data_IF_727333255907
#
_entry.id   IF_727333255907
#
_cell.length_a   1.000
_cell.length_b   1.000
_cell.length_c   1.000
_cell.angle_alpha   90.00
_cell.angle_beta   90.00
_cell.angle_gamma   90.00
#
_symmetry.space_group_name_H-M   'P 1'
#
loop_
_entity.id
_entity.type
_entity.pdbx_description
1 polymer ?
#
# COMPACT_ATOMS: atom_id res chain seq x y z
N UNK A 1 20.26 -6.61 12.10
CA UNK A 1 19.65 -5.51 10.93
C UNK A 1 18.68 -4.34 11.66
N UNK A 2 18.28 -3.38 10.91
CA UNK A 2 17.62 -2.43 11.52
C UNK A 2 15.81 -2.96 12.32
N UNK A 3 15.91 -2.63 13.43
CA UNK A 3 14.87 -2.93 14.17
C UNK A 3 13.96 -2.19 14.92
N UNK A 4 12.54 -1.84 14.98
CA UNK A 4 11.85 -0.72 15.93
C UNK A 4 11.01 -2.20 16.42
N UNK A 5 11.10 -1.88 17.92
CA UNK A 5 9.93 -2.49 19.19
C UNK A 5 8.65 -1.33 18.88
N UNK A 6 7.78 -1.82 18.42
CA UNK A 6 6.14 -1.43 19.17
C UNK A 6 5.28 -1.99 19.93
N UNK A 7 4.13 -1.54 19.60
CA UNK A 7 3.01 -2.22 20.65
C UNK A 7 2.64 -3.86 20.26
N UNK A 8 2.97 -4.68 20.56
CA UNK A 8 2.92 -5.83 19.96
C UNK A 8 3.61 -6.31 18.82
N UNK A 9 4.59 -5.85 18.61
CA UNK A 9 5.44 -6.56 17.61
C UNK A 9 6.91 -5.88 17.65
N UNK A 10 7.60 -6.21 16.84
CA UNK A 10 8.76 -5.59 16.26
C UNK A 10 9.02 -6.01 14.85
N UNK A 11 9.17 -4.40 14.40
CA UNK A 11 9.25 -4.18 13.24
C UNK A 11 10.78 -4.47 12.15
N UNK A 12 11.31 -4.88 11.47
CA UNK A 12 12.50 -5.05 10.62
C UNK A 12 12.18 -3.71 9.57
N UNK A 13 13.13 -2.86 9.18
CA UNK A 13 13.52 -1.62 8.50
C UNK A 13 14.34 -1.64 7.70
N UNK A 14 14.77 -1.18 6.46
CA UNK A 14 15.89 -0.97 5.65
C UNK A 14 16.04 0.12 4.99
N UNK A 15 16.94 1.11 5.16
CA UNK A 15 17.24 2.60 4.81
C UNK A 15 17.89 2.56 3.56
N UNK A 16 17.93 2.91 2.85
CA UNK A 16 19.00 3.62 1.22
C UNK A 16 18.91 5.00 1.54
N UNK A 17 20.14 5.14 0.90
CA UNK A 17 20.49 7.02 0.85
C UNK A 17 20.71 7.62 2.34
N UNK A 18 21.11 8.88 2.47
CA UNK A 18 21.42 9.70 3.24
C UNK A 18 21.15 10.97 3.89
N UNK A 19 20.21 11.45 2.69
CA UNK A 19 19.55 12.73 2.32
C UNK A 19 18.01 12.63 3.22
N UNK A 20 17.69 14.18 3.64
CA UNK A 20 16.42 14.52 3.82
C UNK A 20 15.96 15.03 2.77
N UNK A 21 14.63 14.67 2.21
CA UNK A 21 13.64 14.30 3.16
C UNK A 21 13.58 12.83 3.27
N UNK A 22 12.69 12.50 3.94
CA UNK A 22 12.21 11.13 4.15
C UNK A 22 11.19 10.53 3.12
N UNK A 23 11.13 9.31 2.70
CA UNK A 23 10.08 8.38 1.86
C UNK A 23 9.95 7.04 2.35
N UNK A 24 8.85 6.92 2.93
CA UNK A 24 8.48 5.76 3.35
C UNK A 24 7.31 4.79 2.35
N UNK A 25 7.65 3.92 2.16
CA UNK A 25 6.95 2.76 1.81
C UNK A 25 5.78 2.06 2.38
N UNK A 26 4.80 1.62 2.33
CA UNK A 26 4.07 0.86 2.90
C UNK A 26 3.90 -0.82 1.85
N UNK A 27 4.06 -1.72 1.83
CA UNK A 27 3.77 -2.72 1.11
C UNK A 27 2.03 -3.40 1.10
N UNK A 28 1.95 -3.85 -0.19
CA UNK A 28 0.40 -4.10 -0.06
C UNK A 28 0.33 -5.79 0.40
N UNK A 29 -0.46 -6.75 -0.17
CA UNK A 29 -0.64 -8.30 0.35
C UNK A 29 0.95 -9.06 0.37
N UNK A 30 1.87 -8.83 -0.48
CA UNK A 30 3.03 -9.16 0.14
C UNK A 30 4.21 -9.44 1.23
N UNK A 31 3.35 -7.89 1.84
CA UNK A 31 3.68 -7.57 3.22
C UNK A 31 5.29 -6.78 3.30
N UNK A 32 6.06 -7.25 2.74
CA UNK A 32 7.54 -7.46 2.23
C UNK A 32 7.86 -5.98 1.91
N UNK A 33 9.08 -5.45 2.73
CA UNK A 33 9.55 -4.29 2.46
C UNK A 33 10.51 -4.24 0.65
N UNK A 34 11.24 -5.40 0.60
CA UNK A 34 12.13 -5.64 -0.23
C UNK A 34 11.31 -5.60 -1.33
N UNK A 35 10.01 -5.87 -2.05
CA UNK A 35 9.38 -5.49 -3.45
C UNK A 35 10.13 -4.34 -3.60
N UNK A 36 9.98 -3.51 -3.07
CA UNK A 36 10.40 -1.30 -3.22
C UNK A 36 11.91 -1.40 -3.42
N UNK A 37 12.96 -2.48 -3.30
CA UNK A 37 14.12 -2.20 -2.92
C UNK A 37 14.81 -1.79 -4.38
N UNK A 38 14.14 -2.33 -5.66
CA UNK A 38 14.86 -1.14 -6.72
C UNK A 38 14.53 0.41 -6.94
N UNK A 39 13.23 0.64 -6.49
CA UNK A 39 12.67 1.55 -6.66
C UNK A 39 12.82 2.63 -5.60
N UNK A 40 13.43 1.69 -4.70
CA UNK A 40 14.10 2.74 -3.25
C UNK A 40 15.48 3.47 -3.78
N UNK A 41 16.34 2.02 -4.28
CA UNK A 41 17.37 2.20 -4.25
C UNK A 41 17.72 3.88 -6.05
N UNK A 42 16.67 3.82 -6.13
CA UNK A 42 16.89 5.08 -7.48
C UNK A 42 16.33 6.21 -6.52
N UNK A 43 15.33 6.41 -5.83
CA UNK A 43 15.01 7.64 -5.09
C UNK A 43 15.97 8.00 -3.51
N UNK A 44 16.47 7.11 -3.58
CA UNK A 44 18.19 7.46 -2.64
C UNK A 44 18.87 8.09 -2.95
N UNK A 45 19.15 9.16 -3.81
CA UNK A 45 19.34 9.91 -4.76
C UNK A 45 18.90 11.34 -4.50
N UNK A 46 17.25 11.18 -3.73
CA UNK A 46 16.68 11.98 -3.22
C UNK A 46 16.20 12.26 -2.16
N UNK A 47 15.88 11.18 -2.04
CA UNK A 47 15.33 10.86 -0.07
C UNK A 47 16.58 10.15 0.24
N UNK A 48 15.97 10.17 1.86
CA UNK A 48 16.37 8.63 2.75
C UNK A 48 15.09 7.74 2.67
N UNK A 49 15.29 6.70 1.81
CA UNK A 49 13.88 5.78 1.82
C UNK A 49 13.86 4.85 2.26
N UNK A 50 12.82 4.52 2.98
CA UNK A 50 12.45 3.17 3.72
C UNK A 50 11.53 2.20 3.15
N UNK A 51 12.30 0.94 3.39
CA UNK A 51 11.47 -0.38 3.32
C UNK A 51 11.40 -1.19 4.01
N UNK A 52 9.81 -1.49 4.19
CA UNK A 52 9.49 -2.00 6.10
C UNK A 52 8.71 -3.32 5.90
N UNK A 53 9.10 -4.47 6.63
CA UNK A 53 7.79 -5.64 6.86
C UNK A 53 6.70 -5.07 7.61
N UNK A 54 5.48 -5.42 7.04
CA UNK A 54 4.17 -5.12 8.25
C UNK A 54 4.01 -5.93 8.96
N UNK A 55 3.80 -5.80 10.44
CA UNK A 55 3.30 -6.55 11.73
C UNK A 55 3.24 -7.99 10.78
N UNK A 56 3.76 -9.05 11.43
CA UNK A 56 3.47 -10.31 11.46
C UNK A 56 4.02 -11.04 9.91
N UNK A 57 4.14 -10.21 8.94
CA UNK A 57 5.28 -10.39 7.33
C UNK A 57 7.01 -10.63 7.78
N UNK A 58 7.28 -11.34 6.89
CA UNK A 58 9.10 -11.93 6.62
C UNK A 58 9.68 -11.48 7.93
N UNK A 59 10.44 -10.68 7.98
CA UNK A 59 11.37 -10.16 9.31
C UNK A 59 10.88 -9.51 10.47
N UNK A 60 9.58 -8.88 10.25
CA UNK A 60 8.44 -8.20 11.05
C UNK A 60 7.13 -9.30 12.18
N UNK A 61 7.96 -9.61 13.01
CA UNK A 61 7.38 -10.81 13.91
C UNK A 61 6.16 -9.75 15.05
N UNK A 62 4.95 -10.48 15.38
CA UNK A 62 4.44 -10.61 16.50
C UNK A 62 4.46 -10.65 18.07
N UNK A 63 4.43 -9.50 18.74
CA UNK A 63 5.21 -10.26 20.52
C UNK A 63 3.71 -9.90 21.06
N UNK A 64 3.28 -11.06 21.84
CA UNK A 64 2.07 -11.18 22.61
C UNK A 64 0.86 -11.08 22.04
N UNK A 65 0.04 -11.26 22.72
CA UNK A 65 -1.60 -10.72 22.47
C UNK A 65 -1.94 -10.00 21.27
N UNK A 66 -2.67 -10.19 20.11
CA UNK A 66 -2.70 -9.40 19.16
C UNK A 66 -4.27 -9.30 19.11
N UNK A 67 -4.93 -7.92 18.16
CA UNK A 67 -5.70 -7.43 18.36
C UNK A 67 -6.30 -7.64 16.62
N UNK A 68 -6.53 -8.66 16.22
CA UNK A 68 -7.14 -8.53 14.46
C UNK A 68 -8.01 -7.59 14.52
N UNK A 69 -8.95 -7.28 15.55
CA UNK A 69 -9.87 -6.28 14.88
C UNK A 69 -9.73 -5.34 14.14
N UNK A 70 -8.61 -4.56 15.02
CA UNK A 70 -8.38 -2.94 15.09
C UNK A 70 -7.29 -3.22 14.25
N UNK A 71 -6.20 -4.26 13.25
CA UNK A 71 -5.31 -4.22 12.73
C UNK A 71 -4.93 -3.43 11.37
N UNK A 72 -5.83 -3.01 10.95
CA UNK A 72 -6.06 -1.44 9.93
C UNK A 72 -4.70 -0.24 10.81
N UNK A 73 -5.16 -0.58 12.19
CA UNK A 73 -5.50 1.00 12.91
C UNK A 73 -3.97 0.52 13.33
N UNK A 74 -3.38 -0.82 13.49
CA UNK A 74 -2.56 -0.81 14.08
C UNK A 74 -0.99 -0.94 13.14
N UNK A 75 -1.51 -1.12 11.98
CA UNK A 75 -0.64 -0.57 10.87
C UNK A 75 -0.68 0.75 10.01
N UNK A 76 -1.58 1.51 11.01
CA UNK A 76 -1.00 2.63 10.61
C UNK A 76 -0.47 3.63 11.33
N UNK A 77 -0.52 2.78 12.49
CA UNK A 77 0.09 3.32 13.99
C UNK A 77 2.09 2.84 14.00
N UNK A 78 1.87 1.91 13.27
CA UNK A 78 3.27 1.13 13.28
C UNK A 78 4.17 2.40 12.31
N UNK A 79 3.55 3.21 11.11
CA UNK A 79 4.17 3.56 10.07
C UNK A 79 4.23 5.05 10.66
N UNK A 80 3.59 5.54 11.62
CA UNK A 80 3.43 6.51 12.21
C UNK A 80 4.63 6.49 13.14
N UNK A 81 4.75 5.44 13.94
CA UNK A 81 6.24 5.19 14.85
C UNK A 81 7.55 5.03 14.17
N UNK A 82 7.12 4.52 12.73
CA UNK A 82 8.69 4.36 11.72
C UNK A 82 8.97 5.39 11.75
N UNK A 83 8.05 6.77 11.35
CA UNK A 83 8.22 8.05 10.48
C UNK A 83 8.71 8.44 11.76
N UNK A 84 8.45 8.72 13.07
CA UNK A 84 8.62 9.14 14.22
C UNK A 84 10.39 9.10 14.45
N UNK A 85 10.07 7.39 14.33
CA UNK A 85 12.26 6.90 14.80
C UNK A 85 12.83 7.62 13.98
N UNK A 86 12.52 7.47 12.25
CA UNK A 86 13.43 7.78 11.84
C UNK A 86 13.43 9.17 11.34
N UNK A 87 12.55 10.30 11.90
CA UNK A 87 12.58 11.51 11.44
C UNK A 87 11.64 12.34 12.58
N UNK A 88 12.32 12.13 13.57
CA UNK A 88 12.09 12.78 15.01
C UNK A 88 11.08 14.51 14.73
N UNK A 89 11.87 14.56 14.18
CA UNK A 89 11.50 16.48 13.67
C UNK A 89 11.13 16.76 12.87
N UNK A 90 10.48 15.87 11.53
CA UNK A 90 10.33 16.24 10.36
C UNK A 90 8.90 14.97 9.79
N UNK A 91 8.46 15.27 8.75
CA UNK A 91 7.23 14.38 7.94
C UNK A 91 7.98 13.70 6.76
N UNK A 92 7.46 12.69 6.39
CA UNK A 92 7.60 11.82 5.68
C UNK A 92 6.64 11.92 4.13
N UNK A 93 7.19 12.30 3.23
CA UNK A 93 6.45 11.21 1.76
C UNK A 93 6.18 10.08 1.75
N UNK A 94 5.03 9.71 1.92
CA UNK A 94 4.16 7.74 2.22
C UNK A 94 4.15 7.55 0.64
N UNK A 95 4.34 6.25 0.19
CA UNK A 95 4.08 5.58 -0.76
C UNK A 95 3.51 4.42 -0.37
N UNK A 96 1.83 4.04 -0.59
CA UNK A 96 1.09 2.96 -0.17
C UNK A 96 0.73 2.29 -1.43
N UNK A 97 0.75 1.29 -1.30
CA UNK A 97 0.17 0.69 -2.67
C UNK A 97 -0.55 -0.41 -2.29
N UNK A 98 -2.18 -0.78 -3.25
CA UNK A 98 -2.85 -1.86 -2.86
C UNK A 98 -3.27 -1.52 -1.34
N UNK A 99 -3.41 -2.88 -0.64
CA UNK A 99 -3.94 -2.91 0.98
C UNK A 99 -2.97 -1.99 1.83
N UNK A 100 -1.61 -1.39 1.65
CA UNK A 100 -0.84 -0.77 1.74
C UNK A 100 -1.13 0.58 1.59
N UNK A 101 -2.03 1.03 0.73
CA UNK A 101 -2.56 2.30 0.07
C UNK A 101 -3.64 2.62 1.37
N UNK A 102 -4.65 1.33 1.28
CA UNK A 102 -5.43 1.91 2.48
C UNK A 102 -5.30 1.87 3.96
N UNK A 103 -3.82 1.45 4.28
CA UNK A 103 -3.03 1.77 5.82
C UNK A 103 -2.55 3.21 5.18
N UNK A 104 -2.16 3.42 4.39
CA UNK A 104 -1.90 4.97 4.41
C UNK A 104 -2.40 6.27 4.15
N UNK A 105 -3.93 5.78 3.66
CA UNK A 105 -4.97 6.87 3.84
C UNK A 105 -4.87 6.67 5.23
N UNK A 106 -5.50 5.59 6.01
CA UNK A 106 -5.45 5.35 7.40
C UNK A 106 -4.76 6.33 8.47
N UNK A 107 -3.61 5.87 7.84
CA UNK A 107 -2.30 6.51 8.60
C UNK A 107 -2.60 8.48 8.34
N UNK A 108 -3.20 8.76 6.89
CA UNK A 108 -3.22 10.09 6.66
C UNK A 108 -4.37 10.65 7.65
N UNK A 109 -5.25 9.84 7.63
CA UNK A 109 -6.59 10.63 8.43
C UNK A 109 -5.90 10.73 10.18
N UNK A 110 -5.84 9.47 10.82
CA UNK A 110 -5.43 9.94 11.89
C UNK A 110 -4.43 10.39 11.92
N UNK A 111 -3.35 10.51 12.04
CA UNK A 111 -1.56 10.65 11.74
C UNK A 111 -1.55 12.23 10.82
N UNK A 112 -2.17 12.53 11.04
CA UNK A 112 -1.28 13.78 9.35
C UNK A 112 -0.23 14.61 9.60
N UNK A 113 -0.45 14.33 11.11
CA UNK A 113 1.27 15.25 11.50
C UNK A 113 2.43 14.99 11.01
N UNK A 114 2.25 13.26 10.69
CA UNK A 114 3.56 13.08 10.18
C UNK A 114 3.60 12.50 8.78
N UNK A 115 2.82 13.38 7.80
CA UNK A 115 2.89 12.97 6.39
C UNK A 115 3.13 14.40 5.79
N UNK A 116 4.32 14.43 5.19
CA UNK A 116 4.38 15.88 4.09
C UNK A 116 3.00 15.32 2.73
N UNK A 117 3.28 14.36 2.47
CA UNK A 117 2.69 13.97 1.19
C UNK A 117 2.42 12.38 0.77
N UNK A 118 0.98 12.03 0.98
CA UNK A 118 0.71 10.77 0.32
C UNK A 118 0.79 10.55 -0.98
N UNK A 119 1.12 9.26 -1.63
CA UNK A 119 0.83 8.85 -2.87
C UNK A 119 0.36 7.20 -2.48
N UNK A 120 -1.18 7.76 -2.98
CA UNK A 120 -1.99 6.85 -2.76
C UNK A 120 -2.12 5.77 -3.97
N UNK A 121 -1.77 4.30 -3.37
CA UNK A 121 -1.16 3.77 -5.06
C UNK A 121 -2.62 2.59 -5.41
N UNK A 122 -3.67 2.74 -6.39
CA UNK A 122 -4.47 1.91 -6.42
C UNK A 122 -4.92 0.73 -4.90
N UNK A 123 -5.60 1.48 -4.02
CA UNK A 123 -6.39 0.94 -3.08
C UNK A 123 -7.62 0.32 -3.41
N UNK A 124 -7.87 -0.64 -2.52
CA UNK A 124 -8.98 -1.63 -3.27
C UNK A 124 -9.86 -1.56 -2.20
N UNK A 125 -10.19 -0.22 -1.87
CA UNK A 125 -11.04 0.61 -1.12
C UNK A 125 -12.67 0.72 -1.52
N UNK A 126 -13.54 -0.81 -1.60
CA UNK A 126 -14.69 -1.65 -1.88
C UNK A 126 -15.74 -0.07 -1.34
N UNK A 127 -15.63 -0.09 -0.04
CA UNK A 127 -17.09 0.65 0.21
C UNK A 127 -16.88 2.09 0.06
N UNK A 128 -16.14 2.55 -1.15
CA UNK A 128 -16.32 4.06 -2.17
C UNK A 128 -17.27 3.69 -3.07
N UNK A 129 -17.42 2.43 -3.27
CA UNK A 129 -18.23 1.89 -4.51
C UNK A 129 -20.07 2.48 -4.26
N UNK A 130 -20.75 2.07 -5.36
CA UNK A 130 -22.10 2.23 -5.71
C UNK A 130 -21.86 0.70 -4.81
N UNK A 131 -23.49 0.86 -3.49
CA UNK A 131 -24.01 -0.17 -2.99
C UNK A 131 -23.90 -1.80 -3.62
N UNK A 132 -24.29 -1.54 -4.77
CA UNK A 132 -24.49 -2.87 -5.73
C UNK A 132 -23.27 -3.14 -6.19
N UNK A 133 -22.43 -2.61 -6.59
CA UNK A 133 -20.72 -3.14 -6.62
C UNK A 133 -20.01 -3.31 -5.01
N UNK A 134 -20.72 -2.23 -3.77
CA UNK A 134 -20.54 -2.90 -2.73
C UNK A 134 -20.17 -4.62 -2.51
N UNK A 135 -21.71 -4.82 -2.50
CA UNK A 135 -22.20 -6.26 -1.93
C UNK A 135 -21.59 -7.14 -3.21
N UNK A 136 -21.29 -6.93 -4.48
CA UNK A 136 -20.41 -7.74 -5.54
C UNK A 136 -19.05 -7.51 -5.21
N UNK A 137 -18.24 -7.08 -5.10
CA UNK A 137 -16.90 -6.56 -4.14
C UNK A 137 -16.68 -7.44 -2.78
N UNK A 138 -17.90 -7.39 -2.13
CA UNK A 138 -17.63 -8.19 -0.83
C UNK A 138 -17.83 -9.60 -0.90
N UNK A 139 -19.23 -10.14 -2.25
CA UNK A 139 -19.41 -11.09 -2.59
C UNK A 139 -17.68 -12.00 -2.88
N UNK A 140 -17.36 -11.46 -3.65
CA UNK A 140 -16.33 -12.13 -4.77
C UNK A 140 -14.79 -12.05 -3.51
N UNK A 141 -14.47 -11.34 -2.56
CA UNK A 141 -13.88 -10.88 -1.42
C UNK A 141 -14.28 -12.56 -0.59
N UNK A 142 -15.74 -12.80 -0.07
CA UNK A 142 -15.64 -13.62 0.98
C UNK A 142 -15.39 -14.89 -0.07
N UNK A 143 -15.66 -15.19 -1.16
CA UNK A 143 -15.97 -15.91 -2.07
C UNK A 143 -14.25 -17.01 -2.13
N UNK A 144 -13.71 -15.58 -2.57
CA UNK A 144 -11.70 -16.11 -2.62
C UNK A 144 -11.23 -16.59 -1.30
N UNK A 145 -11.87 -15.54 0.15
CA UNK A 145 -11.61 -15.84 1.72
C UNK A 145 -12.07 -17.76 1.72
N UNK A 146 -13.59 -17.96 1.66
CA UNK A 146 -14.15 -19.47 1.31
C UNK A 146 -13.69 -20.44 0.46
N UNK A 147 -12.75 -19.86 -0.51
CA UNK A 147 -11.78 -20.96 -1.75
C UNK A 147 -10.52 -21.03 -0.75
N UNK A 148 -10.23 -19.74 0.11
CA UNK A 148 -8.94 -20.47 1.08
C UNK A 148 -9.02 -20.87 2.23
N UNK A 149 -10.21 -20.80 2.38
CA UNK A 149 -10.03 -22.09 3.77
C UNK A 149 -11.05 -23.48 3.36
N UNK A 150 -11.59 -23.45 2.41
CA UNK A 150 -12.11 -25.00 2.30
C UNK A 150 -10.68 -26.06 1.18
N UNK A 151 -10.46 -25.10 0.07
CA UNK A 151 -9.76 -25.54 -0.77
C UNK A 151 -7.96 -25.38 -0.70
N UNK A 152 -7.72 -23.94 0.10
CA UNK A 152 -6.17 -23.95 0.28
C UNK A 152 -5.52 -22.37 -0.66
N UNK A 153 -4.72 -22.32 -0.40
CA UNK A 153 -4.04 -21.01 -0.98
C UNK A 153 -3.97 -21.11 -2.37
N UNK A 154 -3.40 -22.23 -3.71
CA UNK A 154 -2.94 -22.23 -4.84
C UNK A 154 -4.49 -22.01 -5.10
N UNK A 155 -6.08 -22.58 -4.77
CA UNK A 155 -6.75 -22.07 -5.64
C UNK A 155 -7.07 -20.90 -5.13
N UNK A 156 -7.48 -20.43 -4.05
CA UNK A 156 -7.44 -19.25 -3.80
C UNK A 156 -6.86 -17.92 -4.17
N UNK A 157 -5.33 -18.26 -4.43
CA UNK A 157 -4.88 -17.41 -5.75
C UNK A 157 -4.89 -17.68 -6.96
N UNK A 158 -5.50 -18.55 -7.11
CA UNK A 158 -6.42 -18.75 -8.69
C UNK A 158 -7.52 -17.69 -8.67
N UNK A 159 -8.05 -18.04 -8.02
CA UNK A 159 -9.73 -17.03 -8.16
C UNK A 159 -9.12 -15.59 -8.10
N UNK A 160 -8.02 -14.83 -7.09
CA UNK A 160 -8.06 -13.60 -6.83
C UNK A 160 -7.34 -13.23 -8.22
N UNK A 161 -6.38 -13.74 -8.65
CA UNK A 161 -5.44 -13.48 -10.23
C UNK A 161 -6.27 -13.51 -11.43
N UNK A 162 -7.11 -14.45 -11.62
CA UNK A 162 -8.49 -14.37 -12.61
C UNK A 162 -8.94 -13.19 -12.73
N UNK A 163 -9.14 -11.91 -12.03
CA UNK A 163 -9.64 -10.94 -12.48
C UNK A 163 -8.60 -10.18 -12.70
N UNK A 164 -7.64 -10.46 -12.93
CA UNK A 164 -6.56 -9.44 -13.18
C UNK A 164 -6.30 -9.69 -14.38
N UNK A 165 -5.98 -8.42 -15.59
CA UNK A 165 -6.05 -8.37 -16.53
C UNK A 165 -4.58 -9.54 -17.19
N UNK A 166 -4.88 -10.20 -18.18
CA UNK A 166 -3.71 -11.11 -18.44
C UNK A 166 -2.41 -10.71 -18.67
N UNK A 167 -1.39 -10.55 -18.31
CA UNK A 167 -0.20 -10.03 -18.67
C UNK A 167 0.91 -10.06 -18.14
N UNK A 168 2.36 -9.96 -18.56
CA UNK A 168 3.57 -9.65 -17.80
C UNK A 168 3.34 -9.50 -15.96
N UNK A 169 2.88 -8.28 -15.56
CA UNK A 169 2.09 -8.13 -14.23
C UNK A 169 1.93 -9.04 -13.38
N UNK A 170 0.75 -9.71 -14.07
CA UNK A 170 -0.17 -10.95 -13.56
C UNK A 170 0.95 -12.34 -13.03
N UNK A 171 1.67 -12.26 -14.13
CA UNK A 171 2.62 -13.32 -13.89
C UNK A 171 3.85 -12.92 -12.60
N UNK A 172 4.48 -11.65 -12.38
CA UNK A 172 5.53 -11.07 -11.52
C UNK A 172 4.20 -11.19 -9.99
N UNK A 173 2.58 -10.73 -10.28
CA UNK A 173 2.04 -11.10 -8.94
C UNK A 173 2.02 -12.45 -8.52
N UNK A 174 1.49 -13.42 -9.65
CA UNK A 174 1.80 -14.67 -9.00
C UNK A 174 2.83 -15.15 -8.91
N UNK A 175 4.03 -14.77 -9.28
CA UNK A 175 5.43 -15.27 -8.68
C UNK A 175 5.24 -14.47 -7.02
N UNK A 176 5.42 -13.20 -7.23
CA UNK A 176 6.07 -13.01 -5.74
C UNK A 176 4.97 -13.75 -4.81
N UNK A 177 3.60 -13.82 -4.53
CA UNK A 177 2.54 -14.27 -3.79
C UNK A 177 2.93 -16.07 -4.21
N UNK A 178 4.03 -16.78 -5.00
CA UNK A 178 3.93 -18.05 -4.89
C UNK A 178 4.74 -18.48 -3.77
N UNK A 179 3.90 -19.47 -2.67
CA UNK A 179 4.13 -20.20 -1.72
C UNK A 179 5.43 -21.16 -1.98
N UNK A 180 5.49 -21.50 -3.19
CA UNK A 180 6.83 -22.29 -3.48
C UNK A 180 7.80 -21.86 -3.40
N UNK A 181 7.82 -20.79 -3.46
CA UNK A 181 9.27 -20.08 -3.40
C UNK A 181 10.39 -19.80 -1.92
N UNK A 182 9.13 -20.16 -1.27
CA UNK A 182 9.85 -20.59 0.20
C UNK A 182 8.92 -20.49 1.56
N UNK A 183 9.15 -20.77 2.61
CA UNK A 183 7.99 -20.86 4.11
C UNK A 183 7.54 -19.18 3.98
N UNK A 184 8.74 -18.34 3.86
CA UNK A 184 8.54 -16.98 4.24
C UNK A 184 7.55 -16.85 3.60
N UNK A 185 7.38 -16.71 2.42
CA UNK A 185 6.35 -16.36 1.11
C UNK A 185 5.22 -16.90 1.46
N UNK A 186 4.83 -18.37 1.80
CA UNK A 186 3.86 -18.72 2.34
C UNK A 186 3.30 -18.29 3.39
N UNK A 187 3.83 -18.11 4.52
CA UNK A 187 3.79 -17.96 5.62
C UNK A 187 2.59 -16.06 5.49
N UNK A 188 3.31 -15.55 4.58
CA UNK A 188 2.53 -14.28 4.72
C UNK A 188 1.58 -14.55 3.19
N UNK A 189 1.69 -14.90 2.63
CA UNK A 189 0.05 -15.49 1.96
C UNK A 189 -0.95 -15.85 3.04
N UNK A 190 -0.86 -16.71 3.66
CA UNK A 190 -1.30 -17.55 4.74
C UNK A 190 -2.01 -16.12 5.62
N UNK A 191 -0.90 -15.39 6.02
CA UNK A 191 -1.62 -14.20 7.18
C UNK A 191 -2.21 -13.15 6.53
N UNK A 192 -2.18 -12.58 5.38
CA UNK A 192 -2.50 -11.95 4.47
C UNK A 192 -4.53 -12.64 4.10
N UNK A 193 -4.43 -13.79 3.37
CA UNK A 193 -5.78 -14.55 3.50
C UNK A 193 -6.45 -13.89 4.63
N UNK A 194 -6.04 -14.57 6.23
CA UNK A 194 -6.59 -14.83 7.38
C UNK A 194 -6.93 -13.57 7.60
N UNK A 195 -6.34 -12.28 7.93
CA UNK A 195 -5.76 -11.00 8.15
C UNK A 195 -6.06 -10.41 7.97
N UNK A 196 -6.10 -9.80 6.50
CA UNK A 196 -5.88 -8.48 5.54
C UNK A 196 -7.49 -8.62 4.71
N UNK A 197 -7.50 -9.97 3.58
CA UNK A 197 -8.13 -9.55 2.50
C UNK A 197 -9.46 -8.91 2.64
N UNK A 198 -9.91 -9.86 3.74
CA UNK A 198 -11.57 -9.15 3.94
C UNK A 198 -11.73 -7.82 4.96
N UNK A 199 -10.81 -7.48 5.66
CA UNK A 199 -11.15 -6.80 6.84
C UNK A 199 -10.46 -5.16 5.71
N UNK A 200 -9.29 -4.84 4.88
CA UNK A 200 -9.40 -4.10 4.32
C UNK A 200 -9.48 -3.41 3.23
N UNK A 201 -10.21 -4.68 2.48
CA UNK A 201 -10.71 -4.11 0.76
C UNK A 201 -11.94 -3.60 1.54
N UNK A 202 -12.77 -4.39 2.52
CA UNK A 202 -14.23 -3.61 3.32
C UNK A 202 -13.81 -2.74 4.14
N UNK A 203 -13.20 -2.09 4.39
CA UNK A 203 -12.59 -1.18 5.41
C UNK A 203 -13.52 0.19 4.69
N UNK A 204 -14.46 0.94 5.74
CA UNK A 204 -14.34 2.43 5.71
C UNK A 204 -13.84 3.18 5.61
N UNK A 205 -13.77 3.94 4.45
CA UNK A 205 -12.97 5.30 4.00
C UNK A 205 -12.89 6.37 5.31
N UNK A 206 -12.02 6.85 6.07
CA UNK A 206 -12.52 8.25 6.19
C UNK A 206 -12.22 9.36 5.65
N UNK A 207 -12.97 9.13 4.79
CA UNK A 207 -13.51 10.74 3.55
C UNK A 207 -13.54 11.86 3.95
N UNK A 208 -13.86 11.88 5.40
CA UNK A 208 -14.02 13.36 6.44
C UNK A 208 -12.38 13.68 7.22
N UNK A 209 -11.88 12.58 7.13
CA UNK A 209 -10.18 12.50 7.54
C UNK A 209 -9.31 12.86 6.50
N UNK A 210 -9.40 12.43 5.41
CA UNK A 210 -9.04 12.44 4.08
C UNK A 210 -9.14 14.05 3.76
N UNK A 211 -10.58 14.64 3.32
CA UNK A 211 -11.10 15.96 3.61
C UNK A 211 -9.77 17.04 4.47
N UNK A 212 -9.58 16.66 5.53
CA UNK A 212 -9.15 17.87 5.89
C UNK A 212 -7.65 17.97 5.80
N UNK A 213 -6.70 16.82 5.05
CA UNK A 213 -5.95 16.60 4.55
C UNK A 213 -5.31 16.33 3.18
N UNK A 214 -6.75 17.04 2.14
CA UNK A 214 -6.79 16.36 1.15
C UNK A 214 -5.69 17.04 0.09
N UNK A 215 -5.01 18.30 0.38
CA UNK A 215 -3.47 19.15 -0.06
C UNK A 215 -2.11 18.52 0.50
N UNK A 216 -2.37 17.13 0.76
CA UNK A 216 -1.45 16.40 1.24
C UNK A 216 -1.49 15.07 0.39
N UNK A 217 -3.12 14.58 -0.26
CA UNK A 217 -3.21 13.59 -0.86
C UNK A 217 -3.19 13.63 -1.96
N UNK A 218 -1.90 12.05 -3.07
CA UNK A 218 -2.29 12.37 -4.12
C UNK A 218 -2.34 10.94 -4.60
N UNK A 219 -3.63 10.49 -5.44
CA UNK A 219 -3.88 9.61 -5.64
C UNK A 219 -3.25 9.30 -7.80
N UNK A 220 -3.13 7.87 -7.83
CA UNK A 220 -2.25 7.25 -8.57
C UNK A 220 -2.54 6.01 -9.02
N UNK A 221 -2.56 5.98 -9.82
CA UNK A 221 -2.88 4.34 -10.82
C UNK A 221 -2.06 4.37 -11.97
N UNK A 222 -2.23 3.19 -12.40
CA UNK A 222 -1.22 2.62 -13.57
C UNK A 222 -2.02 3.11 -14.77
N UNK A 223 -1.21 3.77 -16.20
CA UNK A 223 -2.10 3.95 -17.03
C UNK A 223 -2.20 2.31 -17.61
N UNK A 224 -1.58 1.32 -17.90
CA UNK A 224 -1.86 0.22 -18.33
C UNK A 224 -3.34 -0.70 -17.44
N UNK A 225 -3.25 0.09 -16.16
CA UNK A 225 -4.87 -0.43 -15.18
C UNK A 225 -6.18 -0.03 -15.95
N UNK A 226 -6.38 0.44 -16.59
CA UNK A 226 -7.28 0.86 -16.88
C UNK A 226 -8.19 1.55 -15.87
N UNK A 227 -9.69 1.08 -16.08
CA UNK A 227 -10.91 1.53 -14.97
C UNK A 227 -10.55 0.37 -14.21
N UNK A 228 -10.01 -0.52 -13.65
CA UNK A 228 -9.88 -1.73 -12.81
C UNK A 228 -10.61 -1.74 -11.98
N UNK A 229 -10.69 -2.70 -10.78
CA UNK A 229 -11.70 -2.52 -9.48
C UNK A 229 -10.73 -1.80 -8.60
N UNK A 230 -9.47 -1.85 -9.13
CA UNK A 230 -8.80 -0.78 -8.22
C UNK A 230 -8.94 0.53 -8.30
N UNK A 231 -9.13 0.90 -9.60
CA UNK A 231 -8.93 2.09 -9.92
C UNK A 231 -10.43 2.89 -9.86
N UNK A 232 -11.59 1.66 -9.85
CA UNK A 232 -13.03 3.00 -9.44
C UNK A 232 -13.19 3.33 -8.08
N UNK A 233 -12.77 2.74 -6.96
CA UNK A 233 -12.55 3.62 -5.75
C UNK A 233 -12.36 4.53 -5.89
N UNK A 234 -10.93 4.89 -6.23
CA UNK A 234 -10.07 5.80 -6.83
C UNK A 234 -10.57 7.80 -7.26
N UNK A 235 -11.66 6.88 -8.35
CA UNK A 235 -12.19 7.51 -9.15
C UNK A 235 -13.33 8.15 -8.02
N UNK A 236 -14.04 7.62 -7.43
CA UNK A 236 -14.96 7.84 -6.57
C UNK A 236 -14.43 8.96 -5.82
N UNK A 237 -12.89 8.33 -4.81
CA UNK A 237 -12.37 9.44 -3.95
C UNK A 237 -12.03 10.65 -4.76
N UNK A 238 -11.31 10.74 -6.06
CA UNK A 238 -10.92 11.89 -6.56
C UNK A 238 -12.12 13.02 -6.94
N UNK A 239 -13.34 12.82 -6.83
CA UNK A 239 -14.61 13.39 -7.09
C UNK A 239 -15.39 13.98 -6.11
N UNK A 240 -15.13 12.82 -5.03
CA UNK A 240 -15.73 13.30 -3.44
C UNK A 240 -15.04 14.25 -2.75
N UNK A 241 -13.41 13.59 -3.10
CA UNK A 241 -12.34 15.10 -2.21
C UNK A 241 -12.02 16.19 -3.34
N UNK A 242 -12.47 16.36 -4.55
CA UNK A 242 -11.85 17.08 -5.47
C UNK A 242 -10.41 17.02 -5.58
N UNK A 243 -10.12 16.12 -5.77
CA UNK A 243 -7.97 15.60 -5.83
C UNK A 243 -7.97 14.64 -7.24
N UNK A 244 -6.74 14.93 -7.70
CA UNK A 244 -6.57 14.43 -8.95
C UNK A 244 -6.34 12.69 -8.77
N UNK A 245 -6.86 12.34 -9.85
CA UNK A 245 -6.17 11.22 -10.26
C UNK A 245 -5.23 11.41 -11.22
N UNK A 246 -3.75 10.99 -11.22
CA UNK A 246 -2.75 10.86 -11.88
C UNK A 246 -2.56 9.38 -12.41
N UNK A 247 -1.32 9.37 -13.35
CA UNK A 247 -1.11 7.70 -13.98
C UNK A 247 0.14 8.13 -13.74
N UNK A 248 0.86 6.59 -14.14
CA UNK A 248 2.60 6.17 -13.51
C UNK A 248 2.45 4.75 -14.48
N UNK A 249 3.44 4.82 -15.42
CA UNK A 249 3.62 3.74 -16.47
C UNK A 249 3.32 2.01 -15.61
N UNK A 250 3.12 1.74 -16.23
CA UNK A 250 2.60 0.16 -16.11
C UNK A 250 1.07 0.03 -15.39
N UNK A 251 0.78 -0.83 -14.84
CA UNK A 251 -0.08 -1.64 -14.65
C UNK A 251 0.01 -1.95 -12.74
N UNK A 252 -0.75 -2.81 -12.15
CA UNK A 252 -0.52 -2.84 -10.61
C UNK A 252 0.84 -2.63 -10.10
N UNK A 253 1.41 -3.16 -10.70
CA UNK A 253 3.15 -3.53 -10.53
C UNK A 253 4.22 -2.80 -11.15
N UNK A 254 4.02 -1.44 -11.98
CA UNK A 254 4.31 -0.73 -12.29
C UNK A 254 6.11 -0.87 -11.88
N UNK A 255 5.55 0.06 -10.67
CA UNK A 255 7.14 0.04 -9.79
C UNK A 255 7.88 -1.45 -9.90
N UNK A 256 8.02 -2.05 -10.21
CA UNK A 256 8.40 -3.38 -9.97
C UNK A 256 9.00 -3.82 -11.50
N UNK A 257 8.26 -3.56 -12.22
CA UNK A 257 8.45 -3.97 -14.37
C UNK A 257 9.22 -3.25 -14.71
N UNK A 258 9.24 -1.65 -14.41
CA UNK A 258 10.01 -0.92 -14.45
C UNK A 258 10.43 0.28 -13.50
N UNK A 259 10.96 0.07 -12.63
CA UNK A 259 11.49 1.09 -11.45
C UNK A 259 11.89 2.12 -12.02
N UNK A 260 12.17 2.45 -13.14
CA UNK A 260 13.15 3.49 -13.66
C UNK A 260 12.15 4.22 -14.27
N UNK A 261 11.64 3.84 -15.24
CA UNK A 261 10.25 4.53 -15.52
C UNK A 261 9.41 5.26 -14.31
N UNK A 262 8.84 4.07 -13.71
CA UNK A 262 7.82 4.87 -12.49
C UNK A 262 8.40 5.68 -11.38
N UNK A 263 10.18 5.64 -11.33
CA UNK A 263 10.51 6.46 -10.47
C UNK A 263 10.72 7.92 -11.40
N UNK A 264 11.15 7.81 -12.35
CA UNK A 264 10.76 9.35 -13.31
C UNK A 264 9.48 10.04 -13.26
N UNK A 265 8.43 9.43 -13.11
CA UNK A 265 7.43 10.06 -13.14
C UNK A 265 6.82 10.18 -11.92
N UNK A 266 6.81 9.65 -10.54
CA UNK A 266 6.96 10.26 -9.77
C UNK A 266 7.57 10.97 -9.14
N UNK A 267 8.83 11.46 -9.39
CA UNK A 267 9.64 12.79 -9.05
C UNK A 267 9.01 13.59 -10.27
N UNK A 268 8.21 13.88 -11.82
CA UNK A 268 7.80 14.46 -11.71
C UNK A 268 6.24 15.02 -11.90
N UNK A 269 5.63 14.54 -10.74
CA UNK A 269 4.61 14.33 -9.98
C UNK A 269 5.38 15.70 -9.34
N UNK A 270 6.01 14.77 -8.22
CA UNK A 270 6.65 16.12 -7.10
C UNK A 270 6.56 17.46 -7.70
N UNK A 271 7.47 17.54 -8.82
CA UNK A 271 7.79 19.36 -9.34
C UNK A 271 6.54 19.81 -9.73
N UNK A 272 5.57 19.37 -9.88
CA UNK A 272 4.25 19.97 -11.04
C UNK A 272 3.77 20.14 -9.24
N UNK A 273 3.58 19.47 -8.78
CA UNK A 273 3.03 19.61 -7.34
C UNK A 273 3.17 21.10 -6.25
N UNK A 274 4.60 21.18 -6.54
CA UNK A 274 5.08 22.42 -6.30
C UNK A 274 5.14 23.67 -7.05
N UNK A 275 4.78 23.74 -8.39
CA UNK A 275 4.68 25.08 -9.19
C UNK A 275 3.44 25.54 -8.62
N UNK A 276 2.27 24.58 -8.50
CA UNK A 276 0.72 24.97 -8.46
C UNK A 276 0.37 25.51 -6.81
N UNK A 277 1.46 25.58 -6.04
CA UNK A 277 1.55 26.34 -4.63
C UNK A 277 2.36 27.87 -4.55
N UNK A 278 2.89 27.63 -5.57
CA UNK A 278 3.53 29.15 -6.06
C UNK A 278 3.03 30.24 -6.52
N UNK A 279 1.63 29.76 -7.05
CA UNK A 279 0.96 30.79 -8.19
C UNK A 279 -0.68 31.20 -7.24
N UNK A 280 -0.59 30.90 -6.18
CA UNK A 280 -1.78 31.11 -5.23
C UNK A 280 -0.98 31.91 -4.09
#
# INVERSE_FOLDING_TARGET
MPHLTVPGAVLHYEVFGAGKPLFVFIPGADGRGSIFHPVAKLLATYYTTVCWDRRGYSQSYLVGAQDFQHRLQADADDAHRLIQHLSPTSVATVFGTSSGAVVAQQLLSTHPESVEKLISHEPPSFSLLPHEKQVQGRSLIDHIYNTYRSQGYESAMSVFTSGLSNGPEAEIMRSCMDAKRGDEIRANCLFWFEFELRQYTGAEVDIEGLRRSKDKLVLVAGEDSGDGPSVEPMRVLSEELQVQLLRVPGAHLGYVVDPAAFVRRLLDLRDNLRDNLRDR
#
